data_IF_664660947550
#
_entry.id   IF_664660947550
#
_cell.length_a   1.000
_cell.length_b   1.000
_cell.length_c   1.000
_cell.angle_alpha   90.00
_cell.angle_beta   90.00
_cell.angle_gamma   90.00
#
_symmetry.space_group_name_H-M   'P 1'
#
loop_
_entity.id
_entity.type
_entity.pdbx_description
1 polymer ?
#
# COMPACT_ATOMS: atom_id res chain seq x y z
N UNK A 1 -5.74 -23.43 0.41
CA UNK A 1 -6.79 -23.05 1.62
C UNK A 1 -6.82 -21.34 1.39
N UNK A 2 -8.26 -20.85 1.07
CA UNK A 2 -8.38 -19.73 1.24
C UNK A 2 -8.11 -18.47 2.50
N UNK A 3 -7.02 -18.02 2.16
CA UNK A 3 -6.81 -17.06 3.50
C UNK A 3 -7.25 -15.53 2.67
N UNK A 4 -8.84 -15.38 2.24
CA UNK A 4 -9.34 -14.31 1.92
C UNK A 4 -9.98 -13.68 2.63
N UNK A 5 -10.65 -14.00 4.23
CA UNK A 5 -11.54 -13.01 4.61
C UNK A 5 -11.03 -12.59 5.61
N UNK A 6 -12.01 -11.73 7.04
CA UNK A 6 -11.62 -11.40 7.52
C UNK A 6 -11.02 -12.49 9.36
N UNK A 7 -11.08 -13.42 8.79
CA UNK A 7 -10.92 -15.03 10.01
C UNK A 7 -10.06 -15.80 8.36
N UNK A 8 -8.98 -16.34 9.93
CA UNK A 8 -7.91 -17.46 8.97
C UNK A 8 -8.26 -17.82 7.75
N UNK A 9 -9.57 -18.76 7.86
CA UNK A 9 -10.31 -19.64 7.11
C UNK A 9 -11.64 -19.30 6.18
N UNK A 10 -11.75 -17.92 6.38
CA UNK A 10 -12.77 -17.64 5.36
C UNK A 10 -12.69 -16.79 4.13
N UNK A 11 -13.49 -17.10 2.83
CA UNK A 11 -13.14 -16.67 1.44
C UNK A 11 -14.31 -15.72 0.87
N UNK A 12 -13.93 -15.01 0.90
CA UNK A 12 -14.89 -13.30 0.22
C UNK A 12 -14.73 -13.22 -1.55
N UNK A 13 -15.54 -13.99 -1.71
CA UNK A 13 -15.56 -13.85 -3.18
C UNK A 13 -17.39 -13.58 -3.86
N UNK A 14 -17.80 -12.72 -3.74
CA UNK A 14 -19.53 -12.87 -4.00
C UNK A 14 -19.79 -12.69 -5.40
N UNK A 15 -18.74 -12.39 -5.97
CA UNK A 15 -18.85 -12.27 -7.48
C UNK A 15 -18.38 -13.31 -8.55
N UNK A 16 -17.65 -14.19 -7.82
CA UNK A 16 -17.05 -15.21 -8.27
C UNK A 16 -16.26 -15.26 -9.14
N UNK A 17 -15.63 -13.84 -9.15
CA UNK A 17 -13.97 -13.83 -10.04
C UNK A 17 -13.17 -14.71 -9.76
N UNK A 18 -12.92 -15.88 -8.59
CA UNK A 18 -11.74 -16.74 -8.47
C UNK A 18 -12.48 -17.93 -9.38
N UNK A 19 -13.28 -18.15 -9.42
CA UNK A 19 -14.17 -19.25 -10.41
C UNK A 19 -13.63 -19.24 -11.79
N UNK A 20 -12.21 -20.49 -11.68
CA UNK A 20 -12.04 -20.94 -13.43
C UNK A 20 -11.03 -20.12 -13.54
N UNK A 21 -9.83 -19.48 -12.72
CA UNK A 21 -8.59 -18.82 -12.97
C UNK A 21 -7.26 -19.56 -12.72
N UNK A 22 -6.77 -19.81 -13.40
CA UNK A 22 -5.16 -20.61 -13.17
C UNK A 22 -4.43 -20.18 -11.40
N UNK A 23 -3.77 -20.96 -11.00
CA UNK A 23 -3.09 -20.45 -9.73
C UNK A 23 -2.27 -19.29 -9.55
N UNK A 24 -1.84 -19.71 -10.95
CA UNK A 24 -0.26 -18.14 -11.41
C UNK A 24 -1.41 -17.14 -10.85
N UNK A 25 -2.48 -16.96 -11.80
CA UNK A 25 -3.72 -15.77 -11.92
C UNK A 25 -4.19 -15.64 -10.11
N UNK A 26 -4.74 -16.18 -9.21
CA UNK A 26 -4.92 -15.69 -8.17
C UNK A 26 -3.58 -15.68 -7.30
N UNK A 27 -2.23 -16.01 -7.22
CA UNK A 27 -1.45 -15.44 -6.70
C UNK A 27 -1.06 -13.96 -7.22
N UNK A 28 -0.99 -13.67 -8.86
CA UNK A 28 -0.91 -12.67 -9.02
C UNK A 28 -2.27 -11.45 -8.22
N UNK A 29 -2.90 -11.28 -7.91
CA UNK A 29 -4.06 -11.05 -8.02
C UNK A 29 -3.72 -11.00 -5.97
N UNK A 30 -3.50 -11.78 -5.69
CA UNK A 30 -2.78 -11.52 -4.21
C UNK A 30 -1.61 -10.84 -3.83
N UNK A 31 -0.70 -10.52 -5.05
CA UNK A 31 0.33 -9.54 -5.15
C UNK A 31 -0.20 -8.19 -5.04
N UNK A 32 -1.25 -8.35 -6.34
CA UNK A 32 -1.72 -6.69 -6.12
C UNK A 32 -2.32 -6.22 -4.96
N UNK A 33 -3.23 -7.16 -4.84
CA UNK A 33 -3.82 -6.63 -3.13
C UNK A 33 -2.78 -6.20 -2.35
N UNK A 34 -2.09 -6.96 -1.96
CA UNK A 34 -1.07 -6.63 -1.15
C UNK A 34 -0.38 -5.54 -1.46
N UNK A 35 0.15 -5.13 -2.31
CA UNK A 35 1.04 -4.11 -3.19
C UNK A 35 -0.01 -2.85 -2.92
N UNK A 36 -1.23 -2.37 -2.94
CA UNK A 36 -2.61 -1.49 -2.91
C UNK A 36 -2.42 -1.67 -1.62
N UNK A 37 -2.53 -2.63 -0.79
CA UNK A 37 -2.88 -2.37 1.11
C UNK A 37 -1.69 -1.64 1.21
N UNK A 38 -0.96 -2.22 1.07
CA UNK A 38 0.64 -1.16 1.54
C UNK A 38 0.74 0.05 1.45
N UNK A 39 0.67 0.71 -0.11
CA UNK A 39 0.46 1.74 -0.57
C UNK A 39 -0.91 2.59 0.07
N UNK A 40 -1.38 2.43 0.61
CA UNK A 40 -3.00 3.05 1.04
C UNK A 40 -2.93 3.12 2.59
N UNK A 41 -1.76 2.08 3.17
CA UNK A 41 -1.72 2.10 4.47
C UNK A 41 -0.69 3.35 4.77
N UNK A 42 0.30 3.64 3.54
CA UNK A 42 1.00 4.47 3.99
C UNK A 42 0.60 5.74 3.54
N UNK A 43 -0.35 6.05 2.51
CA UNK A 43 -1.31 7.20 2.43
C UNK A 43 -2.27 7.85 3.55
N UNK A 44 -3.07 6.73 3.90
CA UNK A 44 -3.82 6.91 5.16
C UNK A 44 -2.75 7.89 6.22
N UNK A 45 -1.33 7.33 6.42
CA UNK A 45 -0.22 8.11 8.05
C UNK A 45 0.07 9.37 7.32
N UNK A 46 0.38 9.20 5.82
CA UNK A 46 0.53 10.63 5.07
C UNK A 46 -0.30 11.60 5.34
N UNK A 47 -1.62 11.19 4.96
CA UNK A 47 -2.93 12.45 5.20
C UNK A 47 -2.88 12.85 6.52
N UNK A 48 -2.94 11.85 7.59
CA UNK A 48 -3.15 12.35 9.13
C UNK A 48 -1.96 13.08 9.12
N UNK A 49 -0.48 12.96 8.89
CA UNK A 49 0.92 13.60 9.38
C UNK A 49 1.06 15.23 8.64
N UNK A 50 0.07 15.06 7.69
CA UNK A 50 -0.11 16.24 6.55
C UNK A 50 -1.25 17.14 7.07
N UNK A 51 -2.48 16.78 7.80
CA UNK A 51 -3.66 17.44 8.32
C UNK A 51 -3.14 17.62 9.71
N UNK A 52 -2.19 16.65 10.35
CA UNK A 52 -1.50 17.65 11.43
C UNK A 52 -0.75 18.57 11.51
N UNK A 53 -0.47 19.26 10.60
CA UNK A 53 0.07 20.80 10.50
C UNK A 53 1.56 20.26 10.46
N UNK A 54 2.38 19.18 10.69
CA UNK A 54 3.36 19.22 10.61
C UNK A 54 4.71 19.29 9.27
N UNK A 55 5.07 19.88 8.61
CA UNK A 55 5.83 19.28 6.98
C UNK A 55 7.06 20.07 7.38
N UNK A 56 7.83 19.67 7.90
CA UNK A 56 9.13 20.08 8.23
C UNK A 56 9.62 19.73 6.95
N UNK A 57 10.16 18.89 6.07
CA UNK A 57 10.57 18.83 4.68
C UNK A 57 9.68 19.10 3.67
N UNK A 58 8.36 19.21 3.50
CA UNK A 58 7.74 19.97 2.58
C UNK A 58 8.28 20.67 2.85
N UNK A 59 8.02 22.30 3.64
CA UNK A 59 8.39 23.73 4.02
C UNK A 59 9.39 23.61 3.12
N UNK A 60 10.52 22.91 3.44
CA UNK A 60 11.83 22.97 3.41
C UNK A 60 11.83 22.93 1.97
N UNK A 61 11.47 21.89 1.39
CA UNK A 61 11.59 21.49 -0.12
C UNK A 61 10.44 23.01 -1.13
N UNK A 62 9.50 23.57 -0.51
CA UNK A 62 8.68 24.53 -1.26
C UNK A 62 9.34 25.63 -0.99
N UNK A 63 10.13 26.04 -0.03
CA UNK A 63 10.80 27.48 0.59
C UNK A 63 9.86 28.05 0.99
N UNK A 64 8.87 27.71 1.21
CA UNK A 64 7.45 28.23 1.35
C UNK A 64 6.76 27.42 2.24
N UNK A 65 5.89 27.84 3.25
CA UNK A 65 4.76 27.04 4.15
C UNK A 65 4.20 26.11 3.47
N UNK A 66 3.57 24.99 3.28
CA UNK A 66 2.62 24.64 2.23
C UNK A 66 1.59 24.29 2.84
N UNK A 67 0.36 24.02 2.21
CA UNK A 67 -0.86 23.94 2.95
C UNK A 67 -0.83 22.25 3.20
N UNK A 68 -1.70 22.75 4.69
CA UNK A 68 -2.12 21.68 5.31
C UNK A 68 -3.35 20.81 5.04
N UNK A 69 -3.80 21.18 3.96
CA UNK A 69 -5.00 20.31 3.05
C UNK A 69 -3.56 19.38 2.13
N UNK A 70 -4.18 18.32 2.38
CA UNK A 70 -3.23 17.08 1.42
C UNK A 70 -3.03 17.08 -0.19
N UNK A 71 -4.67 17.19 -0.52
CA UNK A 71 -4.68 17.65 -2.04
C UNK A 71 -4.08 18.67 -2.37
N UNK A 72 -4.34 20.37 -1.90
CA UNK A 72 -3.52 20.77 -2.46
C UNK A 72 -1.92 20.65 -2.39
N UNK A 73 -1.95 20.09 -0.70
CA UNK A 73 -0.15 20.50 -0.91
C UNK A 73 0.72 19.61 -2.23
N UNK A 74 -0.31 18.63 -2.66
CA UNK A 74 0.18 17.97 -4.07
C UNK A 74 0.80 18.57 -5.06
N UNK A 75 0.13 19.50 -5.38
CA UNK A 75 -0.47 20.43 -6.24
C UNK A 75 0.40 21.35 -5.74
N UNK A 76 1.24 21.70 -4.80
CA UNK A 76 2.09 22.82 -4.49
C UNK A 76 3.52 22.26 -4.58
N UNK A 77 3.68 21.17 -4.87
CA UNK A 77 5.41 20.31 -4.77
C UNK A 77 5.67 21.17 -6.05
N UNK A 78 7.06 21.50 -5.34
CA UNK A 78 8.16 21.91 -6.35
C UNK A 78 8.35 20.33 -7.49
N UNK A 79 8.27 20.56 -8.85
CA UNK A 79 8.05 19.99 -9.83
C UNK A 79 9.70 19.23 -9.83
N UNK A 80 10.61 19.34 -9.81
CA UNK A 80 11.88 18.43 -9.06
C UNK A 80 11.38 17.88 -7.63
N UNK A 81 10.69 17.88 -6.96
CA UNK A 81 10.76 17.02 -5.53
C UNK A 81 9.24 16.41 -6.21
N UNK A 82 8.66 16.45 -6.98
CA UNK A 82 7.82 15.37 -7.47
C UNK A 82 8.43 14.41 -8.55
N UNK A 83 9.25 15.07 -8.82
CA UNK A 83 10.07 13.98 -10.08
C UNK A 83 10.95 12.92 -9.40
N UNK A 84 11.66 13.58 -8.12
CA UNK A 84 12.61 12.55 -7.96
C UNK A 84 11.72 11.64 -6.76
N UNK A 85 10.67 11.95 -6.12
CA UNK A 85 9.82 10.28 -5.31
C UNK A 85 9.00 9.48 -7.26
N UNK A 86 8.65 10.49 -7.87
CA UNK A 86 8.12 9.40 -9.29
C UNK A 86 9.32 8.19 -9.97
N UNK A 87 10.12 9.13 -10.15
CA UNK A 87 11.81 8.24 -10.47
C UNK A 87 12.16 7.46 -9.57
N UNK A 88 12.37 7.53 -7.87
CA UNK A 88 12.68 6.93 -6.60
C UNK A 88 11.53 5.05 -7.37
N UNK A 89 10.29 5.68 -7.06
CA UNK A 89 8.86 4.86 -7.54
C UNK A 89 9.19 3.66 -8.63
N UNK A 90 9.55 4.52 -9.79
CA UNK A 90 9.79 4.13 -10.99
C UNK A 90 11.18 2.69 -10.67
N UNK A 91 11.84 3.38 -10.26
CA UNK A 91 13.44 2.32 -9.98
C UNK A 91 13.54 1.69 -8.98
N UNK A 92 12.05 1.28 -7.92
CA UNK A 92 11.89 0.76 -7.28
C UNK A 92 11.37 -0.76 -8.18
N UNK A 93 9.61 -0.24 -8.82
CA UNK A 93 9.21 -1.04 -9.30
C UNK A 93 9.95 -1.73 -10.60
N UNK A 94 10.72 -0.88 -11.22
CA UNK A 94 12.23 -1.88 -12.37
C UNK A 94 13.05 -2.96 -12.10
N UNK A 95 13.35 -2.52 -10.40
CA UNK A 95 14.15 -3.41 -9.73
C UNK A 95 13.39 -4.51 -8.96
N UNK A 96 11.89 -4.72 -8.95
CA UNK A 96 11.06 -5.98 -8.57
C UNK A 96 10.86 -6.49 -9.49
N UNK A 97 10.70 -5.75 -10.93
CA UNK A 97 9.66 -6.37 -11.94
C UNK A 97 10.92 -7.30 -12.79
N UNK A 98 12.07 -6.30 -12.99
CA UNK A 98 13.10 -6.84 -13.55
C UNK A 98 14.24 -7.79 -13.33
N UNK A 99 14.82 -6.96 -11.65
CA UNK A 99 15.87 -7.46 -11.66
C UNK A 99 15.91 -9.13 -10.23
N UNK A 100 15.10 -8.40 -9.25
CA UNK A 100 14.68 -8.95 -7.91
C UNK A 100 13.26 -9.52 -8.34
N UNK A 101 13.16 -10.37 -8.95
CA UNK A 101 11.31 -11.03 -9.40
C UNK A 101 11.31 -11.98 -8.05
N UNK A 102 10.32 -11.08 -7.09
CA UNK A 102 9.85 -12.39 -5.81
C UNK A 102 9.18 -13.72 -6.81
N UNK A 103 9.42 -14.68 -5.79
CA UNK A 103 9.14 -15.88 -6.37
C UNK A 103 7.38 -15.62 -5.98
N UNK A 104 6.85 -16.63 -7.05
CA UNK A 104 5.01 -15.90 -6.91
C UNK A 104 4.16 -16.66 -5.86
N UNK A 105 5.19 -17.98 -5.16
CA UNK A 105 4.52 -18.32 -4.02
C UNK A 105 4.62 -17.11 -3.00
N UNK A 106 5.69 -15.90 -2.97
CA UNK A 106 5.38 -15.50 -2.13
C UNK A 106 6.02 -14.16 -2.46
N UNK A 107 4.77 -13.36 -2.85
CA UNK A 107 4.26 -12.29 -3.40
C UNK A 107 5.33 -11.17 -2.09
N UNK A 108 6.28 -10.25 -2.92
CA UNK A 108 6.60 -8.82 -2.42
C UNK A 108 7.64 -9.49 -1.20
N UNK A 109 8.10 -10.46 -1.28
CA UNK A 109 9.89 -11.00 -0.79
C UNK A 109 10.68 -10.31 -1.55
N UNK A 110 10.77 -8.87 -1.37
CA UNK A 110 11.67 -8.15 -2.02
C UNK A 110 13.31 -8.62 -1.72
N UNK A 111 14.17 -8.66 -0.91
CA UNK A 111 15.07 -8.86 -0.09
C UNK A 111 15.24 -10.26 -0.13
N UNK A 112 14.15 -11.35 -0.17
CA UNK A 112 14.04 -13.17 0.03
C UNK A 112 14.72 -12.91 1.38
N UNK A 113 14.22 -11.99 2.48
CA UNK A 113 14.20 -11.86 4.30
C UNK A 113 13.57 -12.85 5.02
N UNK A 114 12.24 -13.60 4.28
CA UNK A 114 11.64 -14.26 5.11
C UNK A 114 12.26 -15.60 5.67
N UNK A 115 13.17 -16.15 5.40
CA UNK A 115 13.47 -16.94 5.77
C UNK A 115 14.57 -16.47 7.08
N UNK A 116 14.62 -15.13 7.35
CA UNK A 116 15.84 -14.50 8.17
C UNK A 116 14.67 -14.45 9.05
N UNK A 117 13.52 -13.51 8.93
CA UNK A 117 13.06 -12.62 9.93
C UNK A 117 12.15 -13.69 10.57
N UNK A 118 11.42 -14.83 9.98
CA UNK A 118 10.11 -15.49 10.57
C UNK A 118 10.58 -17.02 10.20
N UNK A 119 10.48 -17.66 11.39
CA UNK A 119 9.89 -19.43 10.30
C UNK A 119 8.66 -19.83 10.54
N UNK A 120 8.63 -20.01 9.11
CA UNK A 120 7.37 -20.61 8.24
C UNK A 120 6.22 -21.19 8.63
N UNK A 121 7.08 -22.34 9.09
CA UNK A 121 5.43 -23.25 10.11
C UNK A 121 5.10 -22.61 11.36
N UNK A 122 5.38 -20.94 11.76
CA UNK A 122 5.00 -20.81 12.66
C UNK A 122 3.42 -20.65 12.87
N UNK A 123 2.60 -20.61 13.52
CA UNK A 123 1.35 -20.09 13.44
C UNK A 123 1.36 -18.87 13.39
N UNK A 124 1.90 -18.21 13.96
CA UNK A 124 2.57 -16.36 14.40
C UNK A 124 2.41 -16.08 13.59
N UNK A 125 3.34 -16.50 11.87
CA UNK A 125 3.77 -15.76 11.15
C UNK A 125 2.59 -15.68 9.86
N UNK A 126 1.56 -16.62 10.01
CA UNK A 126 0.44 -16.88 9.03
C UNK A 126 -0.67 -15.76 9.72
N UNK A 127 -0.93 -14.95 11.40
CA UNK A 127 -1.23 -14.96 12.04
C UNK A 127 -1.07 -13.04 11.54
N UNK A 128 0.50 -12.68 11.54
CA UNK A 128 0.53 -11.20 11.12
C UNK A 128 0.71 -11.06 9.32
N UNK A 129 0.24 -11.87 8.99
CA UNK A 129 0.17 -11.41 7.57
C UNK A 129 -1.37 -11.52 7.41
N UNK A 130 -1.83 -12.15 7.79
CA UNK A 130 -3.33 -12.12 8.03
C UNK A 130 -3.72 -10.23 8.80
N UNK A 131 -3.41 -10.21 9.52
CA UNK A 131 -3.10 -8.63 10.19
C UNK A 131 -2.41 -7.60 9.50
N UNK A 132 -1.95 -8.06 8.43
CA UNK A 132 -1.17 -6.85 7.54
C UNK A 132 -2.08 -6.53 6.33
N UNK A 133 -2.68 -7.49 5.72
CA UNK A 133 -3.89 -7.67 4.84
C UNK A 133 -5.11 -7.23 5.33
N UNK A 134 -5.74 -7.58 6.46
CA UNK A 134 -6.70 -7.11 7.33
C UNK A 134 -6.69 -5.18 6.81
N UNK A 135 -5.72 -5.28 7.88
CA UNK A 135 -5.18 -3.25 7.64
C UNK A 135 -4.84 -2.50 6.19
N UNK A 136 -4.50 -3.38 5.41
CA UNK A 136 -4.12 -3.06 3.99
C UNK A 136 -5.99 -3.13 3.43
N UNK A 137 -6.94 -3.89 3.83
CA UNK A 137 -8.35 -4.05 3.24
C UNK A 137 -8.79 -2.97 3.60
N UNK A 138 -8.65 -2.41 5.16
CA UNK A 138 -9.41 -1.06 5.85
C UNK A 138 -8.88 0.25 5.00
N UNK A 139 -7.22 0.21 5.34
CA UNK A 139 -6.91 1.18 4.30
C UNK A 139 -7.28 1.74 2.57
N UNK A 140 -7.75 0.84 2.40
CA UNK A 140 -7.64 1.33 1.07
C UNK A 140 -9.29 1.97 0.93
N UNK A 141 -10.07 1.20 1.89
CA UNK A 141 -11.61 2.04 1.56
C UNK A 141 -11.60 3.10 2.53
N UNK A 142 -10.55 3.28 3.67
CA UNK A 142 -10.42 4.55 4.49
C UNK A 142 -9.69 5.29 3.44
N UNK A 143 -8.77 5.06 2.71
CA UNK A 143 -8.33 6.54 1.78
C UNK A 143 -9.17 7.18 0.85
N UNK A 144 -9.93 5.89 0.60
CA UNK A 144 -10.52 6.76 -0.76
C UNK A 144 -11.86 7.58 0.29
N UNK A 145 -12.39 7.46 1.37
CA UNK A 145 -12.86 7.95 2.45
C UNK A 145 -12.44 9.40 2.89
N UNK A 146 -11.17 9.30 2.83
CA UNK A 146 -10.55 10.38 3.14
C UNK A 146 -10.56 11.65 1.85
N UNK A 147 -10.15 10.86 0.72
CA UNK A 147 -10.57 11.83 -0.08
C UNK A 147 -11.49 12.12 -1.06
N UNK A 148 -12.86 11.41 -0.70
CA UNK A 148 -14.15 11.44 -0.76
C UNK A 148 -14.27 12.77 -0.18
N UNK A 149 -14.27 13.08 1.54
CA UNK A 149 -14.34 13.65 2.18
C UNK A 149 -13.70 15.70 1.84
N UNK A 150 -12.56 15.63 1.48
CA UNK A 150 -11.68 16.37 1.33
C UNK A 150 -12.54 17.42 -0.24
N UNK A 151 -12.91 16.31 -1.12
CA UNK A 151 -13.45 16.83 -2.23
C UNK A 151 -14.76 16.80 -2.36
N UNK A 152 -15.79 16.83 -1.18
CA UNK A 152 -17.13 17.49 -1.02
C UNK A 152 -17.54 18.12 -0.25
N UNK A 153 -16.67 18.17 0.71
CA UNK A 153 -16.71 19.04 2.02
C UNK A 153 -15.74 20.21 2.23
N UNK A 154 -14.48 20.10 1.19
CA UNK A 154 -13.37 21.01 1.94
C UNK A 154 -12.89 20.67 2.77
N UNK A 155 -13.26 19.34 3.85
CA UNK A 155 -12.21 19.54 5.04
C UNK A 155 -11.86 18.38 5.15
N UNK A 156 -10.50 17.95 5.56
CA UNK A 156 -9.46 17.14 5.09
C UNK A 156 -9.00 16.71 6.67
#
# INVERSE_FOLDING_TARGET
EGTGGPRPDDFWDPAGLAKGKSDEQLLYWRAVELKHGRVCMLACLGWLHVAGGWHPIGDAAARTRVSDDPLINVAQLPIGGAFQVVFTIMCLEWLTTYVCKPPASKPWDILGWTPVIADEDAPEWKDSQLKELNNGRLAMVGFIGLVSQDLVTGDY
#
